data_IF_518056541067
#
_entry.id   IF_518056541067
#
_cell.length_a   1.000
_cell.length_b   1.000
_cell.length_c   1.000
_cell.angle_alpha   90.00
_cell.angle_beta   90.00
_cell.angle_gamma   90.00
#
_symmetry.space_group_name_H-M   'P 1'
#
loop_
_entity.id
_entity.type
_entity.pdbx_description
1 polymer ?
#
# COMPACT_ATOMS: atom_id res chain seq x y z
N UNK A 1 2.39 4.14 13.07
CA UNK A 1 3.50 4.05 11.66
C UNK A 1 4.99 5.29 12.60
N UNK A 2 5.62 4.95 12.16
CA UNK A 2 6.57 5.58 12.17
C UNK A 2 7.84 5.47 11.65
N UNK A 3 8.90 6.84 11.20
CA UNK A 3 10.40 6.34 10.58
C UNK A 3 10.79 5.43 12.01
N UNK A 4 11.69 4.78 11.38
CA UNK A 4 12.48 4.14 12.56
C UNK A 4 13.54 4.84 13.66
N UNK A 5 14.11 4.69 14.08
CA UNK A 5 14.56 5.12 15.00
C UNK A 5 16.72 4.39 14.60
N UNK A 6 17.32 5.36 14.31
CA UNK A 6 18.80 4.67 13.23
C UNK A 6 19.26 3.78 14.64
N UNK A 7 19.40 2.30 13.94
CA UNK A 7 19.70 1.30 14.38
C UNK A 7 18.83 0.13 15.40
N UNK A 8 17.42 0.80 14.95
CA UNK A 8 16.26 -0.32 15.23
C UNK A 8 16.52 -1.57 14.41
N UNK A 9 15.79 -2.47 14.87
CA UNK A 9 16.10 -3.60 14.63
C UNK A 9 14.74 -4.13 13.80
N UNK A 10 14.65 -5.27 13.53
CA UNK A 10 13.41 -6.07 12.90
C UNK A 10 13.87 -6.92 11.71
N UNK A 11 13.46 -8.30 12.32
CA UNK A 11 13.52 -9.44 11.87
C UNK A 11 12.82 -9.49 10.42
N UNK A 12 12.90 -9.78 9.55
CA UNK A 12 11.70 -9.61 8.21
C UNK A 12 11.19 -11.28 7.84
N UNK A 13 10.55 -11.13 7.07
CA UNK A 13 10.04 -12.75 6.43
C UNK A 13 10.78 -13.64 5.61
N UNK A 14 11.35 -13.09 5.70
CA UNK A 14 12.55 -13.78 5.13
C UNK A 14 13.97 -14.04 6.23
N UNK A 15 13.11 -14.52 7.15
CA UNK A 15 14.19 -14.59 8.68
C UNK A 15 15.50 -13.94 8.62
N UNK A 16 15.73 -12.55 8.17
CA UNK A 16 16.69 -11.77 8.44
C UNK A 16 16.50 -10.34 8.82
N UNK A 17 17.49 -10.39 10.43
CA UNK A 17 17.55 -9.49 10.89
C UNK A 17 18.00 -8.17 10.74
N UNK A 18 17.46 -7.21 10.25
CA UNK A 18 17.82 -5.77 9.51
C UNK A 18 17.84 -4.62 10.54
N UNK A 19 19.51 -3.99 10.26
CA UNK A 19 19.32 -3.08 11.17
C UNK A 19 18.65 -1.92 10.13
N UNK A 20 17.93 -0.90 11.20
CA UNK A 20 17.45 0.06 10.34
C UNK A 20 17.54 1.36 10.24
N UNK A 21 17.72 2.22 9.14
CA UNK A 21 17.90 3.81 9.19
C UNK A 21 16.62 4.31 9.37
N UNK A 22 16.92 5.83 9.52
CA UNK A 22 15.54 7.06 9.38
C UNK A 22 15.00 7.14 8.12
N UNK A 23 15.48 5.94 7.08
CA UNK A 23 14.83 6.20 6.03
C UNK A 23 13.43 5.18 5.60
N UNK A 24 13.93 4.38 6.34
CA UNK A 24 13.07 3.35 7.23
C UNK A 24 11.37 3.53 7.64
N UNK A 25 10.40 3.95 6.82
CA UNK A 25 8.89 3.69 7.36
C UNK A 25 8.32 2.06 8.08
N UNK A 26 8.23 2.44 9.25
CA UNK A 26 7.68 1.05 10.33
C UNK A 26 6.19 1.17 10.18
N UNK A 27 5.40 0.06 10.12
CA UNK A 27 4.54 -0.38 10.95
C UNK A 27 4.63 -0.76 12.15
N UNK A 28 3.89 -0.18 13.26
CA UNK A 28 3.89 -0.91 14.50
C UNK A 28 3.27 -0.92 15.54
N UNK A 29 3.22 -2.10 16.61
CA UNK A 29 2.04 -2.17 17.08
C UNK A 29 2.67 -1.41 18.60
N UNK A 30 1.68 -0.31 18.98
CA UNK A 30 2.70 0.66 19.79
C UNK A 30 3.65 0.75 19.22
N UNK A 31 4.58 1.03 20.07
CA UNK A 31 6.47 1.32 19.39
C UNK A 31 7.14 0.52 19.07
N UNK A 32 6.54 -1.35 19.10
CA UNK A 32 7.19 -2.21 18.62
C UNK A 32 6.77 -2.57 16.92
N UNK A 33 8.55 -2.16 16.52
CA UNK A 33 8.39 -2.83 14.93
C UNK A 33 7.65 -3.85 14.51
N UNK A 34 6.62 -4.11 13.82
CA UNK A 34 5.94 -5.24 13.20
C UNK A 34 6.34 -5.47 11.79
N UNK A 35 6.79 -4.52 11.15
CA UNK A 35 6.44 -4.33 9.60
C UNK A 35 7.89 -2.86 8.84
N UNK A 36 8.39 -3.51 7.67
CA UNK A 36 8.58 -2.73 6.64
C UNK A 36 7.62 -2.32 6.06
N UNK A 37 6.89 -0.98 5.94
CA UNK A 37 5.85 -0.52 5.54
C UNK A 37 5.64 -0.38 4.02
N UNK A 38 4.92 -0.89 3.19
CA UNK A 38 4.70 -1.38 2.21
C UNK A 38 6.11 -1.97 1.41
N UNK A 39 6.85 -2.38 1.99
CA UNK A 39 7.81 -3.29 1.64
C UNK A 39 7.54 -4.61 2.21
N UNK A 40 7.81 -4.90 3.21
CA UNK A 40 8.00 -6.62 3.73
C UNK A 40 7.57 -6.45 5.09
N UNK A 41 6.81 -7.70 5.43
CA UNK A 41 6.55 -7.81 6.83
C UNK A 41 7.18 -8.18 7.91
N UNK A 42 7.41 -8.47 9.27
CA UNK A 42 8.03 -8.58 9.65
C UNK A 42 7.71 -10.66 10.35
N UNK A 43 8.49 -11.20 10.61
CA UNK A 43 8.90 -12.45 11.05
C UNK A 43 7.75 -12.90 12.11
N UNK A 44 7.55 -12.34 12.97
CA UNK A 44 6.99 -12.20 14.33
C UNK A 44 5.54 -12.55 14.36
N UNK A 45 5.24 -11.62 13.18
CA UNK A 45 3.72 -11.08 12.74
C UNK A 45 3.16 -12.00 11.46
N UNK A 46 3.80 -12.71 11.25
CA UNK A 46 3.21 -13.53 10.12
C UNK A 46 1.94 -14.40 10.45
N UNK A 47 1.34 -14.28 9.32
CA UNK A 47 -0.24 -14.82 9.52
C UNK A 47 0.77 -16.64 9.57
N UNK A 48 0.46 -17.25 10.63
CA UNK A 48 0.76 -18.81 10.37
C UNK A 48 -0.63 -20.00 10.80
N UNK A 49 -0.69 -21.04 10.91
CA UNK A 49 -1.87 -22.34 11.04
C UNK A 49 -2.71 -22.45 12.63
N UNK A 50 -1.85 -21.53 13.29
CA UNK A 50 -2.65 -21.23 14.86
C UNK A 50 -3.20 -19.82 14.80
N UNK A 51 -3.14 -19.10 13.68
CA UNK A 51 -3.46 -17.48 14.00
C UNK A 51 -4.94 -17.60 13.77
N UNK A 52 -5.63 -16.92 14.40
CA UNK A 52 -7.00 -16.77 14.99
C UNK A 52 -7.90 -15.58 14.57
N UNK A 53 -6.11 -14.36 14.85
CA UNK A 53 -7.31 -13.36 14.53
C UNK A 53 -6.26 -12.23 14.19
N UNK A 54 -6.46 -11.21 12.88
CA UNK A 54 -5.76 -11.00 12.26
C UNK A 54 -6.16 -9.25 11.94
N UNK A 55 -4.77 -8.37 11.97
CA UNK A 55 -4.98 -7.29 11.43
C UNK A 55 -5.18 -6.78 10.04
N UNK A 56 -5.98 -6.63 8.84
CA UNK A 56 -6.04 -6.31 7.99
C UNK A 56 -5.39 -4.82 7.60
N UNK A 57 -3.99 -4.73 6.80
CA UNK A 57 -3.69 -3.56 6.83
C UNK A 57 -4.26 -3.03 5.11
N UNK A 58 -5.02 -1.75 4.99
CA UNK A 58 -4.86 -1.60 3.41
C UNK A 58 -4.80 0.06 3.70
N UNK A 59 -3.33 0.60 3.13
CA UNK A 59 -2.74 1.64 3.10
C UNK A 59 -2.17 1.90 1.88
N UNK A 60 -1.84 3.53 1.83
CA UNK A 60 -1.40 4.28 1.01
C UNK A 60 -0.52 5.03 1.53
N UNK A 61 1.26 4.93 0.97
CA UNK A 61 1.83 5.01 0.92
C UNK A 61 2.87 5.99 0.13
N UNK A 62 3.61 7.28 0.11
CA UNK A 62 4.15 7.76 -0.46
C UNK A 62 5.54 7.31 -1.33
N UNK A 63 5.17 7.06 -2.64
CA UNK A 63 6.33 6.11 -3.30
C UNK A 63 8.06 6.42 -3.34
N UNK A 64 8.43 7.84 -2.68
CA UNK A 64 9.24 8.18 -2.90
C UNK A 64 9.61 7.34 -1.32
N UNK A 65 9.06 7.61 -0.34
CA UNK A 65 9.50 7.07 0.92
C UNK A 65 9.24 5.32 0.84
N UNK A 66 8.70 4.74 0.19
CA UNK A 66 8.80 3.04 -0.20
C UNK A 66 9.83 3.09 -0.92
N UNK A 67 10.74 3.71 -2.05
CA UNK A 67 11.50 3.43 -2.78
C UNK A 67 13.08 3.45 -2.04
N UNK A 68 12.97 5.01 -1.24
CA UNK A 68 13.79 4.65 0.01
C UNK A 68 14.46 3.56 0.53
N UNK A 69 13.16 3.45 1.86
CA UNK A 69 13.02 2.23 2.69
C UNK A 69 13.42 1.09 1.97
N UNK A 70 12.93 0.87 0.54
CA UNK A 70 13.62 -0.58 0.05
C UNK A 70 14.97 -0.22 -0.22
N UNK A 71 15.43 0.40 -1.42
CA UNK A 71 16.79 0.41 -1.96
C UNK A 71 17.77 0.70 -0.45
N UNK A 72 17.51 1.17 0.55
CA UNK A 72 18.07 1.58 1.83
C UNK A 72 18.29 -0.24 2.35
N UNK A 73 17.30 -0.80 2.65
CA UNK A 73 17.66 -2.40 3.22
C UNK A 73 17.71 -3.48 1.73
N UNK A 74 17.78 -2.70 0.73
CA UNK A 74 18.71 -3.56 -0.28
C UNK A 74 17.17 -4.68 -1.01
N UNK A 75 15.93 -4.73 -0.46
CA UNK A 75 14.48 -5.25 -0.43
C UNK A 75 14.08 -4.86 -2.21
N UNK A 76 13.29 -5.49 -2.83
CA UNK A 76 12.47 -5.51 -3.91
C UNK A 76 11.44 -6.21 -3.99
N UNK A 77 10.41 -6.53 -3.22
CA UNK A 77 9.25 -7.00 -3.03
C UNK A 77 8.12 -6.64 -4.18
N UNK A 78 7.16 -7.63 -4.34
CA UNK A 78 5.71 -7.22 -4.96
C UNK A 78 5.26 -5.80 -4.74
N UNK A 79 5.29 -5.97 -3.43
CA UNK A 79 4.57 -4.69 -2.79
C UNK A 79 5.42 -2.97 -2.86
N UNK A 80 6.32 -3.49 -2.97
CA UNK A 80 7.04 -2.21 -3.00
C UNK A 80 7.59 -1.77 -4.40
N UNK A 81 7.25 -2.94 -5.19
CA UNK A 81 7.01 -2.67 -6.84
C UNK A 81 5.73 -1.84 -7.02
N UNK A 82 4.99 -1.90 -6.37
CA UNK A 82 3.70 -1.37 -6.78
C UNK A 82 3.89 -0.25 -6.42
N UNK A 83 3.87 0.00 -4.81
CA UNK A 83 4.22 1.29 -3.78
C UNK A 83 4.22 2.12 -4.83
N UNK A 84 6.10 2.13 -5.10
CA UNK A 84 6.88 2.34 -5.92
C UNK A 84 6.49 3.55 -7.02
N UNK A 85 5.36 2.84 -8.13
CA UNK A 85 4.76 3.28 -9.39
C UNK A 85 3.49 3.87 -8.88
N UNK A 86 3.12 4.01 -7.41
CA UNK A 86 2.12 4.40 -6.95
C UNK A 86 1.13 3.36 -7.42
N UNK A 87 0.03 3.46 -6.32
CA UNK A 87 -0.96 2.88 -6.31
C UNK A 87 -2.57 3.71 -6.46
N UNK A 88 -3.45 3.52 -6.98
CA UNK A 88 -4.42 3.92 -7.30
C UNK A 88 -5.25 3.89 -6.32
N UNK A 89 -5.27 5.75 -5.53
CA UNK A 89 -6.12 5.91 -4.47
C UNK A 89 -7.30 5.93 -4.06
N UNK A 90 -8.52 5.43 -5.48
CA UNK A 90 -9.82 5.21 -5.33
C UNK A 90 -9.58 4.32 -5.49
N UNK A 91 -9.60 2.90 -5.44
CA UNK A 91 -9.50 1.55 -5.46
C UNK A 91 -9.58 1.13 -3.88
N UNK A 92 -9.01 1.89 -2.67
CA UNK A 92 -8.62 1.38 -1.76
C UNK A 92 -9.47 1.04 -1.02
N UNK A 93 -10.82 1.24 -1.07
CA UNK A 93 -12.13 1.08 -0.56
C UNK A 93 -12.44 -0.28 -1.01
N UNK A 94 -12.51 -0.28 -2.55
CA UNK A 94 -13.24 -1.23 -3.28
C UNK A 94 -12.01 -3.14 -3.17
N UNK A 95 -11.28 -2.17 -2.63
CA UNK A 95 -9.67 -3.85 -2.63
C UNK A 95 -9.73 -4.30 -1.26
N UNK A 96 -10.10 -3.19 -0.02
CA UNK A 96 -10.20 -3.61 1.16
C UNK A 96 -11.39 -4.47 1.30
N UNK A 97 -12.83 -3.93 0.94
CA UNK A 97 -13.75 -4.32 0.86
C UNK A 97 -13.63 -6.28 0.16
N UNK A 98 -13.08 -6.22 -0.88
CA UNK A 98 -13.01 -7.22 -1.73
C UNK A 98 -12.04 -8.01 -0.61
N UNK A 99 -10.74 -7.92 0.28
CA UNK A 99 -10.28 -8.76 0.58
C UNK A 99 -10.88 -9.11 1.89
N UNK A 100 -11.31 -8.47 2.50
CA UNK A 100 -12.23 -8.63 3.20
C UNK A 100 -13.74 -9.75 3.14
N UNK A 101 -14.46 -9.80 2.12
CA UNK A 101 -14.91 -10.64 1.17
C UNK A 101 -14.43 -11.77 1.50
N UNK A 102 -13.62 -12.33 0.49
CA UNK A 102 -12.21 -13.36 0.44
C UNK A 102 -12.17 -14.12 1.74
N UNK A 103 -11.70 -13.23 2.62
CA UNK A 103 -11.04 -13.65 4.38
C UNK A 103 -12.38 -14.40 5.20
N UNK A 104 -13.76 -13.85 4.60
CA UNK A 104 -15.28 -14.26 5.29
C UNK A 104 -15.29 -15.62 4.53
N UNK A 105 -15.26 -15.73 3.18
CA UNK A 105 -15.48 -17.01 2.18
C UNK A 105 -14.90 -17.97 2.23
N UNK A 106 -13.10 -17.88 2.70
CA UNK A 106 -12.26 -18.64 2.74
C UNK A 106 -11.92 -19.00 4.30
N UNK A 107 -11.63 -18.18 4.91
CA UNK A 107 -10.99 -18.20 6.17
C UNK A 107 -12.50 -18.26 7.10
N UNK A 108 -13.87 -18.36 6.80
CA UNK A 108 -14.68 -18.38 7.57
C UNK A 108 -14.30 -17.04 8.39
N UNK A 109 -13.59 -15.71 8.47
CA UNK A 109 -13.65 -14.58 9.06
C UNK A 109 -14.48 -13.85 9.50
N UNK A 110 -14.76 -13.31 10.47
CA UNK A 110 -15.70 -11.92 11.11
C UNK A 110 -15.07 -11.07 11.58
N UNK A 111 -15.62 -9.89 10.51
CA UNK A 111 -14.90 -8.74 11.38
C UNK A 111 -15.39 -7.95 12.82
N UNK A 112 -14.39 -7.85 13.43
CA UNK A 112 -14.77 -7.12 15.20
C UNK A 112 -14.84 -5.76 14.39
N UNK A 113 -13.93 -5.17 14.09
CA UNK A 113 -13.88 -3.59 14.05
C UNK A 113 -13.39 -3.14 12.60
N UNK A 114 -13.38 -1.67 12.28
CA UNK A 114 -13.05 -1.07 10.93
C UNK A 114 -12.29 0.26 11.86
N UNK A 115 -11.46 0.40 11.23
CA UNK A 115 -10.48 1.78 11.53
C UNK A 115 -10.32 2.97 9.70
N UNK A 116 -10.52 3.63 10.05
CA UNK A 116 -9.99 4.64 8.79
C UNK A 116 -9.46 5.96 9.38
N UNK A 117 -8.42 6.03 8.66
CA UNK A 117 -7.98 7.43 8.48
C UNK A 117 -7.13 7.83 7.29
N UNK A 118 -8.12 8.95 6.63
CA UNK A 118 -7.79 9.21 5.54
C UNK A 118 -8.01 10.79 5.59
N UNK A 119 -6.57 10.80 5.06
CA UNK A 119 -6.01 12.39 5.08
C UNK A 119 -5.66 13.16 3.06
N UNK A 120 -6.49 11.71 2.25
CA UNK A 120 -6.30 12.67 0.71
C UNK A 120 -6.74 13.78 0.37
N UNK A 121 -6.66 14.83 -0.74
CA UNK A 121 -7.21 14.99 -1.32
C UNK A 121 -8.69 14.69 -1.71
N UNK A 122 -9.62 15.06 -2.01
CA UNK A 122 -10.60 15.10 -3.33
C UNK A 122 -9.82 14.67 -4.66
N UNK A 123 -10.25 12.78 -5.10
CA UNK A 123 -10.40 12.49 -6.20
C UNK A 123 -10.50 13.06 -7.17
N UNK A 124 -11.63 14.15 -7.25
CA UNK A 124 -12.26 14.44 -8.43
C UNK A 124 -11.53 15.65 -9.29
N UNK A 125 -11.14 14.82 -10.61
CA UNK A 125 -10.50 16.03 -11.80
C UNK A 125 -11.14 16.07 -12.38
N UNK A 126 -11.99 17.19 -12.72
CA UNK A 126 -12.10 17.68 -14.13
C UNK A 126 -11.07 18.33 -15.13
N UNK A 127 -11.23 17.51 -16.36
CA UNK A 127 -10.10 18.15 -17.49
C UNK A 127 -11.08 18.58 -18.51
N UNK A 128 -10.77 19.89 -18.65
CA UNK A 128 -11.63 20.84 -19.91
C UNK A 128 -10.50 20.28 -21.28
N UNK A 129 -11.13 19.73 -21.86
CA UNK A 129 -10.84 19.27 -23.13
C UNK A 129 -11.20 20.41 -24.47
N UNK A 130 -10.37 20.76 -25.28
CA UNK A 130 -10.42 21.39 -26.80
C UNK A 130 -10.37 20.81 -27.82
N UNK A 131 -11.09 20.31 -28.27
CA UNK A 131 -11.75 19.39 -29.53
C UNK A 131 -10.82 19.91 -30.76
N UNK A 132 -10.45 21.02 -30.55
CA UNK A 132 -9.57 21.38 -31.81
C UNK A 132 -8.31 21.39 -31.69
N UNK A 133 -7.97 21.15 -30.07
CA UNK A 133 -6.35 20.80 -29.60
C UNK A 133 -6.42 19.22 -30.44
N UNK A 134 -7.54 18.96 -29.94
CA UNK A 134 -6.97 17.22 -29.72
C UNK A 134 -7.37 16.75 -31.72
N UNK A 135 -7.99 17.61 -32.46
CA UNK A 135 -7.62 17.55 -33.67
C UNK A 135 -6.30 17.96 -34.38
N UNK A 136 -5.70 19.08 -33.69
CA UNK A 136 -4.25 19.63 -34.58
C UNK A 136 -3.26 18.40 -34.25
N UNK A 137 -3.29 17.87 -32.59
CA UNK A 137 -2.36 16.69 -32.29
C UNK A 137 -2.72 15.14 -32.94
N UNK A 138 -4.00 15.20 -33.26
CA UNK A 138 -4.06 13.42 -33.32
C UNK A 138 -4.58 13.81 -34.98
N UNK A 139 -5.37 14.54 -35.67
CA UNK A 139 -5.68 14.55 -37.19
C UNK A 139 -7.10 14.44 -36.78
N UNK A 140 -8.00 14.22 -37.53
CA UNK A 140 -9.42 13.98 -37.61
C UNK A 140 -10.15 12.92 -36.46
N UNK A 141 -10.56 13.47 -35.13
CA UNK A 141 -10.81 12.66 -34.67
C UNK A 141 -12.37 12.30 -34.57
N UNK A 142 -13.31 11.79 -35.65
CA UNK A 142 -14.66 11.62 -35.28
C UNK A 142 -14.79 10.57 -33.97
N UNK A 143 -15.64 11.32 -33.12
CA UNK A 143 -16.07 10.60 -31.76
C UNK A 143 -17.14 9.94 -32.41
N UNK A 144 -16.76 8.07 -32.21
CA UNK A 144 -18.21 7.61 -32.61
C UNK A 144 -19.29 7.66 -30.97
N UNK A 145 -20.00 8.55 -31.08
CA UNK A 145 -21.25 8.45 -29.85
C UNK A 145 -21.59 7.22 -30.13
N UNK A 146 -20.99 6.46 -29.30
CA UNK A 146 -21.55 5.32 -27.96
C UNK A 146 -22.09 5.42 -27.10
N UNK A 147 -23.65 5.35 -27.16
CA UNK A 147 -24.35 6.30 -26.29
C UNK A 147 -24.39 4.79 -25.30
#
# INVERSE_FOLDING_TARGET
MRFAKAGETLKTLDGEERRLSSENLLITAGDVPVALAGVMGGEETEVHLGTQNVFLEAALFASPVIRRSARDQGLRTEASARYERGVNPAELEAATAEAIALLREIAQGTVSYTTLADQRPPLERTLTLRLEQVHRLLGAVVAEDRG
#
